data_IF_959630620618
#
_entry.id   IF_959630620618
#
_cell.length_a   1.000
_cell.length_b   1.000
_cell.length_c   1.000
_cell.angle_alpha   90.00
_cell.angle_beta   90.00
_cell.angle_gamma   90.00
#
_symmetry.space_group_name_H-M   'P 1'
#
loop_
_entity.id
_entity.type
_entity.pdbx_description
1 polymer ?
#
# COMPACT_ATOMS: atom_id res chain seq x y z
N UNK A 1 -7.48 22.88 -10.41
CA UNK A 1 -7.90 21.26 -9.55
C UNK A 1 -7.12 20.57 -10.24
N UNK A 2 -6.03 19.73 -9.46
CA UNK A 2 -4.88 18.65 -10.01
C UNK A 2 -6.10 17.46 -10.19
N UNK A 3 -5.79 17.22 -11.32
CA UNK A 3 -7.17 15.72 -11.85
C UNK A 3 -6.66 14.66 -10.57
N UNK A 4 -7.62 14.05 -10.20
CA UNK A 4 -6.98 12.98 -9.20
C UNK A 4 -6.02 12.19 -10.31
N UNK A 5 -4.68 11.75 -9.41
CA UNK A 5 -3.96 10.76 -10.42
C UNK A 5 -5.03 9.33 -9.99
N UNK A 6 -5.50 8.62 -11.20
CA UNK A 6 -5.59 7.09 -10.86
C UNK A 6 -4.42 6.16 -10.52
N UNK A 7 -4.80 5.09 -9.44
CA UNK A 7 -4.32 4.34 -9.00
C UNK A 7 -3.22 3.49 -10.41
N UNK A 8 -2.15 3.41 -10.14
CA UNK A 8 -1.33 2.72 -10.90
C UNK A 8 -1.15 0.82 -10.65
N UNK A 9 -1.58 0.77 -10.20
CA UNK A 9 -1.72 -0.33 -9.27
C UNK A 9 -3.11 -1.32 -9.78
N UNK A 10 -3.49 -2.77 -9.41
CA UNK A 10 -4.14 -3.64 -10.11
C UNK A 10 -4.27 -4.77 -9.13
N UNK A 11 -5.19 -5.22 -8.86
CA UNK A 11 -5.24 -6.78 -8.09
C UNK A 11 -4.22 -7.76 -8.71
N UNK A 12 -3.04 -8.39 -7.92
CA UNK A 12 -2.27 -9.34 -8.20
C UNK A 12 -0.80 -8.36 -9.28
N UNK A 13 -0.70 -7.59 -8.96
CA UNK A 13 0.56 -6.80 -9.32
C UNK A 13 1.79 -7.14 -8.06
N UNK A 14 2.43 -7.51 -8.49
CA UNK A 14 3.64 -7.56 -7.60
C UNK A 14 4.42 -6.37 -6.89
N UNK A 15 4.59 -6.10 -5.82
CA UNK A 15 5.13 -4.43 -5.30
C UNK A 15 5.79 -4.35 -4.22
N UNK A 16 6.94 -3.71 -4.66
CA UNK A 16 7.58 -3.39 -3.00
C UNK A 16 7.52 -1.64 -2.57
N UNK A 17 7.24 -2.35 -1.40
CA UNK A 17 7.07 -0.91 -0.65
C UNK A 17 7.07 -0.95 0.28
N UNK A 18 6.83 0.42 1.54
CA UNK A 18 6.63 0.50 2.97
C UNK A 18 5.40 0.11 3.95
N UNK A 19 5.85 -0.64 4.24
CA UNK A 19 4.36 -0.83 5.27
C UNK A 19 4.50 0.34 6.86
N UNK A 20 3.48 0.75 7.29
CA UNK A 20 3.49 1.16 8.16
C UNK A 20 2.43 0.37 9.40
N UNK A 21 3.31 -0.06 10.58
CA UNK A 21 2.77 -0.88 11.43
C UNK A 21 1.54 -0.36 11.92
N UNK A 22 0.49 -1.65 12.33
CA UNK A 22 -1.00 -1.56 12.71
C UNK A 22 -1.02 -0.77 13.91
N UNK A 23 -1.91 0.28 13.79
CA UNK A 23 -2.05 1.08 14.78
C UNK A 23 -2.53 0.51 16.38
N UNK A 24 -2.99 -0.67 16.15
CA UNK A 24 -3.16 -2.00 17.45
C UNK A 24 -2.11 -2.31 17.88
N UNK A 25 -0.79 -2.30 17.20
CA UNK A 25 0.40 -3.15 17.91
C UNK A 25 1.10 -1.60 18.58
N UNK A 26 2.02 -2.35 19.62
CA UNK A 26 2.51 -1.19 20.14
C UNK A 26 3.44 0.04 20.06
N UNK A 27 2.41 1.01 19.90
CA UNK A 27 2.94 2.02 19.22
C UNK A 27 4.11 2.83 19.36
N UNK A 28 5.17 2.56 19.73
CA UNK A 28 6.20 3.46 20.42
C UNK A 28 7.63 2.84 19.63
N UNK A 29 7.85 1.77 19.23
CA UNK A 29 8.88 1.17 18.83
C UNK A 29 9.12 0.31 17.05
N UNK A 30 7.88 0.29 16.52
CA UNK A 30 7.85 -0.09 15.06
C UNK A 30 8.66 0.68 13.93
N UNK A 31 9.61 0.62 13.16
CA UNK A 31 10.21 0.91 12.26
C UNK A 31 9.39 0.53 11.10
N UNK A 32 9.32 1.92 10.20
CA UNK A 32 9.29 1.56 8.70
C UNK A 32 9.54 -0.22 8.17
N UNK A 33 8.94 -1.05 7.73
CA UNK A 33 9.19 -2.31 7.15
C UNK A 33 9.30 -2.05 5.89
N UNK A 34 10.53 -2.43 4.50
CA UNK A 34 10.03 -3.01 3.38
C UNK A 34 9.27 -4.33 3.38
N UNK A 35 8.67 -4.01 2.15
CA UNK A 35 8.12 -5.59 2.09
C UNK A 35 8.36 -5.85 0.17
N UNK A 36 8.22 -7.08 0.07
CA UNK A 36 7.55 -7.40 -1.61
C UNK A 36 6.30 -8.54 -1.69
N UNK A 37 4.97 -8.25 -2.47
CA UNK A 37 3.88 -8.79 -1.49
C UNK A 37 2.95 -8.55 -3.10
N UNK A 38 2.06 -9.36 -3.50
CA UNK A 38 0.93 -9.40 -4.10
C UNK A 38 0.13 -8.23 -4.35
N UNK A 39 -0.58 -7.28 -5.01
CA UNK A 39 -1.58 -6.63 -4.21
C UNK A 39 -2.81 -7.53 -4.63
N UNK A 40 -3.48 -7.14 -2.97
CA UNK A 40 -4.81 -8.13 -3.02
C UNK A 40 -6.18 -6.97 -2.79
N UNK A 41 -5.68 -6.11 -3.07
CA UNK A 41 -6.92 -5.05 -3.03
C UNK A 41 -5.93 -3.51 -3.15
N UNK A 42 -6.74 -2.62 -3.79
CA UNK A 42 -6.72 -1.20 -4.08
C UNK A 42 -7.08 -0.45 -2.86
N UNK A 43 -7.29 0.36 -2.17
CA UNK A 43 -8.46 1.29 -1.30
C UNK A 43 -8.79 2.26 -1.93
N UNK A 44 -10.41 1.82 -2.31
CA UNK A 44 -11.38 2.78 -3.06
C UNK A 44 -11.20 3.56 -3.07
N UNK A 45 -10.50 4.53 -3.65
CA UNK A 45 -10.22 6.23 -3.73
C UNK A 45 -11.81 6.74 -4.16
N UNK A 46 -12.63 7.34 -2.44
CA UNK A 46 -13.59 8.28 -2.72
C UNK A 46 -13.45 9.16 -3.80
N UNK A 47 -14.31 9.53 -4.30
CA UNK A 47 -14.18 10.04 -5.25
C UNK A 47 -13.68 11.54 -5.37
N UNK A 48 -12.55 12.26 -5.00
CA UNK A 48 -11.60 13.28 -4.89
C UNK A 48 -10.29 12.72 -3.71
N UNK A 49 -10.09 11.60 -3.39
CA UNK A 49 -9.16 11.68 -2.77
C UNK A 49 -8.00 11.12 -4.03
N UNK A 50 -6.97 11.93 -3.82
CA UNK A 50 -5.37 11.53 -4.36
C UNK A 50 -4.61 10.40 -4.51
N UNK A 51 -4.52 9.52 -5.56
CA UNK A 51 -3.85 8.07 -5.23
C UNK A 51 -2.90 8.16 -4.26
N UNK A 52 -1.95 9.19 -4.34
CA UNK A 52 -0.82 9.57 -3.59
C UNK A 52 -0.71 9.53 -2.10
N UNK A 53 -2.29 9.32 -1.01
CA UNK A 53 -2.48 9.44 -0.30
C UNK A 53 -3.50 8.38 -0.52
N UNK A 54 -3.95 7.44 -0.57
CA UNK A 54 -4.70 6.09 -0.45
C UNK A 54 -3.77 4.85 -0.36
N UNK A 55 -4.30 4.17 0.36
CA UNK A 55 -3.77 2.93 0.37
C UNK A 55 -4.14 1.71 -0.82
N UNK A 56 -3.17 0.47 -0.58
CA UNK A 56 -3.13 -0.95 -1.31
C UNK A 56 -3.24 -1.50 0.06
N UNK A 57 -3.09 -2.68 -0.43
CA UNK A 57 -3.04 -3.79 0.46
C UNK A 57 -2.10 -4.79 -0.38
N UNK A 58 -1.33 -5.65 0.62
CA UNK A 58 -0.45 -6.61 0.17
C UNK A 58 -0.04 -7.49 0.77
N UNK A 59 -0.37 -9.04 0.15
CA UNK A 59 0.05 -10.26 0.70
C UNK A 59 1.26 -10.75 0.31
N UNK A 60 1.65 -10.91 1.49
CA UNK A 60 3.11 -11.25 1.54
C UNK A 60 3.60 -12.78 1.48
N UNK A 61 4.54 -13.37 1.24
CA UNK A 61 5.04 -15.22 0.69
C UNK A 61 4.29 -15.54 2.05
N UNK A 62 4.43 -15.27 3.17
CA UNK A 62 3.96 -15.88 4.59
C UNK A 62 2.56 -15.87 4.90
N UNK A 63 1.88 -15.10 4.02
CA UNK A 63 0.54 -15.46 3.71
C UNK A 63 -0.22 -13.97 4.84
N UNK A 64 0.63 -13.14 5.42
CA UNK A 64 -0.04 -11.97 5.75
C UNK A 64 -0.53 -11.19 5.04
N UNK A 65 -0.94 -10.10 5.14
CA UNK A 65 -1.46 -9.05 4.37
C UNK A 65 -0.84 -7.45 5.26
N UNK A 66 -0.52 -6.85 4.35
CA UNK A 66 0.05 -5.29 4.66
C UNK A 66 -0.42 -4.13 4.12
N UNK A 67 -0.60 -3.34 4.91
CA UNK A 67 -1.20 -1.74 4.46
C UNK A 67 0.19 -0.61 4.06
N UNK A 68 0.27 -0.71 2.88
CA UNK A 68 0.87 0.55 2.23
C UNK A 68 0.31 2.00 1.44
N UNK A 69 0.80 3.16 1.68
CA UNK A 69 0.29 4.11 1.05
C UNK A 69 0.89 3.65 -0.72
N UNK A 70 0.33 3.84 -2.03
CA UNK A 70 0.62 4.16 -2.88
C UNK A 70 1.87 4.83 -3.71
N UNK A 71 1.67 5.85 -3.32
CA UNK A 71 3.35 6.78 -3.12
C UNK A 71 4.01 6.00 -2.69
N UNK A 72 4.62 5.42 -1.85
CA UNK A 72 5.42 4.30 -1.06
C UNK A 72 5.36 2.68 -1.59
N UNK A 73 5.11 2.79 -2.55
CA UNK A 73 5.05 1.56 -3.11
C UNK A 73 5.97 2.16 -4.76
N UNK A 74 6.09 0.96 -5.13
CA UNK A 74 6.91 0.94 -6.87
C UNK A 74 6.34 -0.81 -7.78
N UNK A 75 5.56 -0.78 -8.38
CA UNK A 75 6.03 -2.69 -9.15
C UNK A 75 7.41 -3.31 -8.91
N UNK A 76 7.18 -4.56 -8.41
CA UNK A 76 8.33 -5.31 -8.67
C UNK A 76 9.09 -5.26 -10.12
N UNK A 77 9.71 -5.49 -11.27
CA UNK A 77 10.42 -5.84 -12.23
C UNK A 77 9.52 -6.71 -12.96
#
# INVERSE_FOLDING_TARGET
MARARRCPYTVGDTVTGITYVDPAADRTREATQEFTGTVVQVGSGWAGIDADRAFLWARLDNGREVQALIKDCQKAP
#
